data_IF_011948248311
#
_entry.id   IF_011948248311
#
_cell.length_a   1.000
_cell.length_b   1.000
_cell.length_c   1.000
_cell.angle_alpha   90.00
_cell.angle_beta   90.00
_cell.angle_gamma   90.00
#
_symmetry.space_group_name_H-M   'P 1'
#
loop_
_entity.id
_entity.type
_entity.pdbx_description
1 polymer ?
#
# COMPACT_ATOMS: atom_id res chain seq x y z
N UNK A 1 6.66 24.05 15.26
CA UNK A 1 5.55 22.81 14.84
C UNK A 1 6.45 21.91 14.56
N UNK A 2 6.50 20.98 15.33
CA UNK A 2 6.92 19.71 14.98
C UNK A 2 6.58 18.71 13.82
N UNK A 3 6.93 18.73 12.32
CA UNK A 3 6.58 17.85 11.69
C UNK A 3 6.22 16.12 12.49
N UNK A 4 5.66 15.89 12.56
CA UNK A 4 5.52 14.30 13.13
C UNK A 4 5.98 13.62 11.32
N UNK A 5 7.07 13.32 11.27
CA UNK A 5 7.30 12.40 9.78
C UNK A 5 6.98 11.17 9.96
N UNK A 6 5.39 11.02 9.56
CA UNK A 6 5.46 9.55 9.67
C UNK A 6 6.06 8.75 8.71
N UNK A 7 6.92 7.64 8.94
CA UNK A 7 7.85 7.06 8.41
C UNK A 7 6.93 5.85 8.33
N UNK A 8 6.12 5.37 7.14
CA UNK A 8 5.86 4.19 6.63
C UNK A 8 6.78 3.37 6.14
N UNK A 9 6.54 2.05 7.06
CA UNK A 9 7.23 0.94 6.99
C UNK A 9 6.73 -0.16 5.79
N UNK A 10 6.99 -0.08 4.72
CA UNK A 10 6.08 -0.81 3.84
C UNK A 10 6.87 -1.87 3.11
N UNK A 11 6.52 -3.65 2.79
CA UNK A 11 7.22 -4.58 1.68
C UNK A 11 7.26 -3.81 0.57
N UNK A 12 8.22 -3.74 -0.34
CA UNK A 12 8.84 -3.24 -1.39
C UNK A 12 8.06 -4.36 -2.59
N UNK A 13 7.48 -3.89 -3.70
CA UNK A 13 7.37 -5.26 -4.69
C UNK A 13 7.97 -5.69 -5.19
N UNK A 14 8.06 -6.85 -5.79
CA UNK A 14 8.88 -7.56 -6.50
C UNK A 14 9.78 -7.51 -7.77
N UNK A 15 10.61 -6.60 -8.12
CA UNK A 15 10.96 -6.03 -8.97
C UNK A 15 12.10 -6.51 -9.60
N UNK A 16 12.87 -6.19 -10.59
CA UNK A 16 14.21 -6.36 -11.04
C UNK A 16 15.34 -5.35 -10.21
N UNK A 17 14.65 -4.25 -9.85
CA UNK A 17 15.39 -3.77 -9.19
C UNK A 17 15.88 -4.33 -7.82
N UNK A 18 15.11 -5.02 -7.17
CA UNK A 18 15.52 -5.59 -6.08
C UNK A 18 15.49 -6.62 -5.87
N UNK A 19 15.45 -7.52 -7.19
CA UNK A 19 15.85 -9.27 -7.21
C UNK A 19 16.86 -10.13 -6.44
N UNK A 20 18.12 -9.30 -6.51
CA UNK A 20 19.36 -9.76 -6.15
C UNK A 20 19.48 -9.31 -4.47
N UNK A 21 18.88 -8.49 -3.91
CA UNK A 21 19.09 -7.72 -2.95
C UNK A 21 18.03 -6.97 -2.06
N UNK A 22 17.90 -7.14 -1.11
CA UNK A 22 16.87 -6.19 -0.84
C UNK A 22 17.17 -5.05 -0.67
N UNK A 23 16.36 -3.87 -0.92
CA UNK A 23 16.37 -2.21 -1.31
C UNK A 23 15.85 -1.24 -0.94
N UNK A 24 15.93 -0.27 -0.32
CA UNK A 24 14.78 0.79 0.60
C UNK A 24 14.16 0.93 -0.49
N UNK A 25 12.52 1.51 -0.77
CA UNK A 25 11.85 1.63 -1.42
C UNK A 25 11.75 3.13 -2.15
N UNK A 26 12.70 4.14 -1.24
CA UNK A 26 13.22 5.17 -1.77
C UNK A 26 14.52 5.25 -3.12
N UNK A 27 15.08 3.79 -3.16
CA UNK A 27 16.48 3.67 -4.10
C UNK A 27 15.35 2.64 -5.33
N UNK A 28 14.39 1.80 -4.72
CA UNK A 28 13.48 0.99 -6.16
C UNK A 28 12.93 2.12 -6.70
N UNK A 29 12.10 3.22 -6.19
CA UNK A 29 11.18 4.11 -7.10
C UNK A 29 12.29 4.97 -7.97
N UNK A 30 13.59 4.91 -7.57
CA UNK A 30 14.43 5.56 -8.21
C UNK A 30 14.95 4.92 -10.02
N UNK A 31 14.81 3.82 -9.70
CA UNK A 31 15.59 2.49 -10.83
C UNK A 31 14.30 2.56 -11.85
N UNK A 32 15.75 3.13 -12.64
CA UNK A 32 14.86 2.42 -14.35
C UNK A 32 13.83 0.90 -14.87
N UNK A 33 14.73 0.10 -13.53
CA UNK A 33 14.19 -1.49 -13.70
C UNK A 33 12.76 -1.39 -12.59
N UNK A 34 12.66 -0.52 -12.15
CA UNK A 34 11.17 -0.41 -11.37
C UNK A 34 9.99 -1.27 -11.60
N UNK A 35 9.60 -0.99 -12.84
CA UNK A 35 8.53 -1.85 -13.83
C UNK A 35 8.62 -3.46 -14.16
N UNK A 36 9.82 -3.38 -14.45
CA UNK A 36 9.95 -5.11 -14.65
C UNK A 36 9.70 -6.13 -13.23
N UNK A 37 8.52 -6.56 -13.09
CA UNK A 37 8.13 -7.37 -12.12
C UNK A 37 8.68 -8.71 -11.80
N UNK A 38 9.43 -9.46 -11.07
CA UNK A 38 9.60 -10.66 -10.77
C UNK A 38 8.89 -11.59 -10.37
N UNK A 39 7.58 -11.00 -9.63
CA UNK A 39 6.90 -12.16 -9.44
C UNK A 39 5.39 -10.79 -9.40
N UNK A 40 4.05 -11.64 -10.16
CA UNK A 40 3.12 -11.24 -10.09
C UNK A 40 2.42 -12.44 -9.99
N UNK A 41 0.76 -11.66 -9.81
CA UNK A 41 -0.29 -12.77 -10.09
C UNK A 41 -0.40 -13.10 -11.58
N UNK A 42 -0.54 -14.46 -11.47
CA UNK A 42 -0.75 -15.11 -12.69
C UNK A 42 -1.93 -15.72 -13.15
N UNK A 43 -3.33 -15.58 -13.95
CA UNK A 43 -3.97 -16.74 -14.02
C UNK A 43 -3.73 -17.90 -14.60
N UNK A 44 -2.76 -18.21 -15.17
CA UNK A 44 -2.28 -19.52 -15.92
C UNK A 44 -1.21 -20.12 -14.87
N UNK A 45 -0.30 -19.75 -14.19
CA UNK A 45 0.75 -20.16 -13.41
C UNK A 45 0.51 -19.60 -12.33
N UNK A 46 0.94 -20.61 -10.89
CA UNK A 46 0.72 -20.02 -9.69
C UNK A 46 1.87 -20.25 -9.27
N UNK A 47 1.90 -18.64 -8.61
CA UNK A 47 2.98 -18.20 -7.67
C UNK A 47 2.56 -18.05 -6.50
N UNK A 48 4.00 -18.85 -5.42
CA UNK A 48 3.34 -18.68 -4.48
C UNK A 48 3.82 -17.27 -3.29
N UNK A 49 2.76 -16.57 -3.21
CA UNK A 49 3.06 -15.16 -2.16
C UNK A 49 4.03 -15.54 -1.13
N UNK A 50 4.51 -13.83 -0.90
CA UNK A 50 5.05 -13.71 -0.13
C UNK A 50 3.85 -13.77 1.29
N UNK A 51 4.06 -14.52 2.50
CA UNK A 51 3.03 -14.31 3.70
C UNK A 51 4.27 -13.62 4.50
N UNK A 52 3.52 -12.50 4.92
CA UNK A 52 3.93 -11.93 6.48
C UNK A 52 2.83 -11.94 7.65
N UNK A 53 3.27 -12.33 8.76
CA UNK A 53 2.04 -12.31 9.84
C UNK A 53 2.51 -11.27 11.07
N UNK A 54 2.61 -10.02 10.82
CA UNK A 54 2.25 -9.35 12.25
C UNK A 54 1.40 -8.92 13.10
N UNK A 55 2.00 -8.86 14.35
CA UNK A 55 0.72 -9.02 15.61
C UNK A 55 1.14 -7.39 15.67
N UNK A 56 -0.36 -7.14 15.64
CA UNK A 56 -0.21 -5.03 15.99
C UNK A 56 -1.28 -5.03 16.67
N UNK A 57 -1.52 -4.45 18.25
CA UNK A 57 -2.45 -4.23 18.82
C UNK A 57 -2.98 -3.06 18.28
N UNK A 58 -2.88 -2.43 17.70
CA UNK A 58 -3.33 -0.84 17.38
C UNK A 58 -2.87 0.11 16.21
N UNK A 59 -3.00 0.84 15.71
CA UNK A 59 -2.43 1.87 14.64
C UNK A 59 -2.96 1.59 13.42
N UNK A 60 -2.10 2.33 12.49
CA UNK A 60 -2.95 2.19 10.96
C UNK A 60 -1.28 1.61 10.09
N UNK A 61 -2.17 0.47 9.07
CA UNK A 61 -1.47 0.27 8.43
C UNK A 61 -1.83 0.67 6.70
N UNK A 62 -0.56 0.32 5.86
CA UNK A 62 -1.12 1.61 4.29
C UNK A 62 -0.64 0.60 3.47
N UNK A 63 -0.77 0.02 2.53
CA UNK A 63 -1.06 -1.01 1.37
C UNK A 63 -1.55 0.22 0.48
N UNK A 64 -0.25 0.36 -0.62
CA UNK A 64 -0.66 1.29 -1.67
C UNK A 64 0.59 0.71 -3.00
N UNK A 65 -0.47 0.86 -3.87
CA UNK A 65 0.46 0.96 -5.29
C UNK A 65 2.05 1.38 -5.30
N UNK A 66 2.87 1.17 -6.40
CA UNK A 66 4.10 1.43 -6.60
C UNK A 66 4.15 3.09 -6.96
N UNK A 67 3.14 3.39 -7.72
CA UNK A 67 2.84 4.76 -8.32
C UNK A 67 2.56 5.66 -6.97
N UNK A 68 2.15 5.27 -5.79
CA UNK A 68 2.23 5.92 -4.39
C UNK A 68 3.58 6.14 -4.27
N UNK A 69 4.26 5.42 -3.72
CA UNK A 69 5.44 5.17 -3.18
C UNK A 69 6.49 6.14 -3.79
N UNK A 70 6.41 5.77 -5.22
CA UNK A 70 7.58 6.03 -6.20
C UNK A 70 7.67 7.40 -7.09
N UNK A 71 6.36 8.03 -6.40
CA UNK A 71 5.92 9.56 -7.62
C UNK A 71 6.00 10.66 -6.51
N UNK A 72 5.40 10.31 -5.57
CA UNK A 72 4.87 11.28 -4.34
C UNK A 72 6.07 11.27 -3.82
N UNK A 73 6.58 12.85 -3.27
CA UNK A 73 6.76 13.45 -2.24
C UNK A 73 6.50 12.87 -0.42
N UNK A 74 6.85 13.21 0.30
CA UNK A 74 6.09 12.53 1.46
C UNK A 74 5.15 13.50 2.20
N UNK A 75 4.99 14.71 1.60
CA UNK A 75 4.33 16.09 1.89
C UNK A 75 3.30 15.68 0.81
N UNK A 76 3.55 14.99 -0.22
CA UNK A 76 2.26 14.68 -1.49
C UNK A 76 1.61 13.63 -0.61
N UNK A 77 2.12 12.32 -0.35
CA UNK A 77 1.67 10.94 0.22
C UNK A 77 0.92 11.79 1.38
N UNK A 78 1.28 12.42 2.19
CA UNK A 78 0.18 13.29 3.24
C UNK A 78 -0.69 13.39 3.03
N UNK A 79 -0.51 14.67 1.69
CA UNK A 79 -1.65 15.28 1.21
C UNK A 79 -2.69 14.60 0.70
N UNK A 80 -2.31 12.96 -0.13
CA UNK A 80 -3.27 12.30 -0.63
C UNK A 80 -3.96 11.69 -0.10
N UNK A 81 -3.49 10.85 0.85
CA UNK A 81 -4.06 10.31 2.67
C UNK A 81 -5.27 11.11 2.97
N UNK A 82 -4.93 12.65 2.98
CA UNK A 82 -6.03 13.77 3.10
C UNK A 82 -6.99 13.74 2.24
N UNK A 83 -6.92 12.77 1.07
CA UNK A 83 -8.41 13.12 0.17
C UNK A 83 -7.94 14.23 -1.35
N UNK A 84 -6.84 14.57 -0.47
CA UNK A 84 -5.94 16.05 -1.82
C UNK A 84 -5.57 15.75 -3.03
N UNK A 85 -6.19 16.06 -4.09
CA UNK A 85 -5.77 15.80 -5.44
C UNK A 85 -4.02 16.32 -5.23
N UNK A 86 -3.27 15.02 -6.17
CA UNK A 86 -1.78 15.02 -6.18
C UNK A 86 -1.86 16.09 -7.43
N UNK A 87 -1.00 17.61 -7.39
CA UNK A 87 -0.15 18.18 -8.88
C UNK A 87 0.72 17.26 -9.76
N UNK A 88 1.37 16.50 -8.96
CA UNK A 88 2.49 15.83 -9.81
C UNK A 88 1.82 15.00 -10.99
N UNK A 89 2.76 14.98 -12.20
CA UNK A 89 2.42 14.65 -13.15
C UNK A 89 2.08 12.72 -13.05
N UNK A 90 0.66 12.55 -13.57
CA UNK A 90 0.85 11.22 -13.43
C UNK A 90 1.51 10.87 -14.74
N UNK A 91 2.83 9.68 -14.13
CA UNK A 91 3.28 8.96 -14.62
C UNK A 91 2.86 7.14 -14.36
N UNK A 92 1.93 6.93 -13.48
CA UNK A 92 1.72 5.71 -12.78
C UNK A 92 0.02 5.67 -12.35
N UNK A 93 -0.23 4.47 -12.08
CA UNK A 93 -1.53 4.71 -11.35
C UNK A 93 -1.38 4.73 -9.81
N UNK A 94 -2.16 5.74 -8.75
CA UNK A 94 -1.65 6.01 -7.52
C UNK A 94 -3.25 5.22 -6.52
N UNK A 95 -2.83 4.25 -5.81
CA UNK A 95 -3.90 3.50 -5.00
C UNK A 95 -3.57 3.44 -3.54
N UNK A 96 -3.97 3.58 -2.46
CA UNK A 96 -3.72 3.91 -1.43
C UNK A 96 -5.01 3.24 -0.49
N UNK A 97 -4.96 2.20 0.05
CA UNK A 97 -5.93 1.73 1.10
C UNK A 97 -5.47 1.51 2.37
N UNK A 98 -5.62 2.51 3.47
CA UNK A 98 -5.77 2.64 5.19
C UNK A 98 -6.45 2.39 5.61
N UNK A 99 -5.71 1.30 6.67
CA UNK A 99 -6.52 0.75 7.87
C UNK A 99 -6.35 1.20 8.91
N UNK A 100 -7.20 1.34 10.45
CA UNK A 100 -6.98 2.01 10.98
C UNK A 100 -7.49 0.86 12.07
N UNK A 101 -6.07 0.21 12.85
CA UNK A 101 -6.67 -0.44 13.77
C UNK A 101 -6.93 0.02 15.10
N UNK A 102 -8.18 -0.33 15.89
CA UNK A 102 -8.22 -0.51 17.58
C UNK A 102 -8.24 -1.70 18.13
N UNK A 103 -7.32 -1.47 19.13
CA UNK A 103 -7.23 -2.45 20.51
C UNK A 103 -8.64 -2.83 21.06
N UNK A 104 -9.78 -1.69 20.61
CA UNK A 104 -11.07 -2.30 21.15
C UNK A 104 -11.48 -3.24 20.17
N UNK A 105 -12.24 -4.33 20.28
CA UNK A 105 -12.97 -4.97 20.18
C UNK A 105 -13.75 -4.61 17.99
N UNK A 106 -12.98 -4.89 17.09
CA UNK A 106 -12.91 -4.73 16.10
C UNK A 106 -14.74 -5.43 15.65
N UNK A 107 -15.81 -4.50 15.58
CA UNK A 107 -16.66 -4.94 15.78
C UNK A 107 -17.12 -4.51 13.73
N UNK A 108 -17.26 -3.17 13.76
CA UNK A 108 -17.55 -2.90 12.01
C UNK A 108 -16.28 -2.69 11.10
N UNK A 109 -15.75 -2.54 9.92
CA UNK A 109 -15.23 -1.93 9.19
C UNK A 109 -15.72 -0.24 8.16
N UNK A 110 -15.52 0.78 9.01
CA UNK A 110 -15.97 2.22 8.88
C UNK A 110 -14.81 2.15 7.56
N UNK A 111 -15.71 2.23 6.40
CA UNK A 111 -15.23 3.43 4.64
C UNK A 111 -15.01 4.88 5.33
N UNK A 112 -14.17 5.53 5.02
CA UNK A 112 -14.59 7.01 5.37
C UNK A 112 -14.80 7.65 3.59
N UNK A 113 -15.71 8.67 4.03
CA UNK A 113 -15.79 9.65 3.19
C UNK A 113 -15.01 10.24 1.96
N UNK A 114 -15.49 9.30 1.21
CA UNK A 114 -14.31 9.52 -0.10
C UNK A 114 -13.39 8.37 -0.43
N UNK A 115 -13.31 6.90 0.53
CA UNK A 115 -13.22 5.97 -0.43
C UNK A 115 -13.41 5.55 -1.88
N UNK A 116 -12.83 4.82 -2.65
CA UNK A 116 -13.33 4.37 -4.21
C UNK A 116 -14.31 3.50 -3.53
N UNK A 117 -15.56 3.36 -4.78
CA UNK A 117 -16.37 2.25 -4.49
C UNK A 117 -16.11 1.16 -4.97
N UNK A 118 -15.15 0.78 -5.18
CA UNK A 118 -14.37 -0.59 -5.98
C UNK A 118 -14.13 -1.33 -4.62
N UNK A 119 -14.04 -1.02 -3.35
CA UNK A 119 -13.90 -2.06 -2.19
C UNK A 119 -15.08 -3.29 -1.78
N UNK A 120 -14.54 -4.55 -2.04
CA UNK A 120 -15.15 -5.58 -2.11
C UNK A 120 -14.97 -6.29 -0.77
N UNK A 121 -15.94 -6.29 0.51
CA UNK A 121 -15.93 -7.34 1.65
C UNK A 121 -16.35 -8.40 1.87
N UNK A 122 -15.43 -9.72 1.59
CA UNK A 122 -16.36 -10.71 1.64
C UNK A 122 -16.72 -11.06 2.79
N UNK A 123 -18.24 -11.20 3.39
CA UNK A 123 -18.91 -10.85 4.06
C UNK A 123 -18.81 -12.79 4.29
N UNK A 124 -18.54 -13.47 5.57
CA UNK A 124 -18.75 -14.97 5.97
C UNK A 124 -20.47 -15.39 5.44
N UNK A 125 -20.07 -16.65 4.69
CA UNK A 125 -21.05 -17.24 4.22
C UNK A 125 -22.30 -17.69 5.53
N UNK A 126 -23.59 -17.31 5.86
CA UNK A 126 -24.27 -17.81 7.06
C UNK A 126 -23.91 -19.57 7.04
N UNK A 127 -23.76 -19.89 8.27
CA UNK A 127 -24.05 -21.35 8.70
C UNK A 127 -25.14 -21.60 8.39
N UNK A 128 -25.30 -22.72 7.95
CA UNK A 128 -26.61 -23.71 7.82
C UNK A 128 -26.55 -24.68 8.72
#
# INVERSE_FOLDING_TARGET
MAGTTAKYTGKSSHTLANALADMPLDAIARSTRRHLLTQSFRSREFMAPDVLAEKKASGTLLLATDGFWAELTESEQEAFLGGGQSTAAERDDRSVLQLCLSAEEPSEILLEDGGSTNFYVRTPAPQK
#
